data_IF_586481755314
#
_entry.id   IF_586481755314
#
_cell.length_a   1.000
_cell.length_b   1.000
_cell.length_c   1.000
_cell.angle_alpha   90.00
_cell.angle_beta   90.00
_cell.angle_gamma   90.00
#
_symmetry.space_group_name_H-M   'P 1'
#
loop_
_entity.id
_entity.type
_entity.pdbx_description
1 polymer ?
#
# COMPACT_ATOMS: atom_id res chain seq x y z
N UNK A 1 -5.95 72.58 32.40
CA UNK A 1 -6.26 70.88 32.88
C UNK A 1 -7.19 70.99 31.10
N UNK A 2 -7.57 69.41 31.32
CA UNK A 2 -8.08 68.81 30.03
C UNK A 2 -7.66 68.45 28.71
N UNK A 3 -6.28 67.48 29.18
CA UNK A 3 -6.09 66.54 27.25
C UNK A 3 -7.07 65.67 27.32
N UNK A 4 -7.81 65.48 26.44
CA UNK A 4 -9.01 64.18 26.51
C UNK A 4 -8.41 62.84 26.10
N UNK A 5 -8.46 62.02 26.52
CA UNK A 5 -8.03 60.54 26.76
C UNK A 5 -8.85 60.18 25.78
N UNK A 6 -8.51 59.83 24.08
CA UNK A 6 -9.58 59.08 23.45
C UNK A 6 -9.21 57.57 23.13
N UNK A 7 -9.61 56.64 23.45
CA UNK A 7 -9.32 55.42 23.80
C UNK A 7 -9.60 54.73 22.29
N UNK A 8 -7.94 54.21 22.36
CA UNK A 8 -7.94 53.47 21.09
C UNK A 8 -8.27 51.89 20.77
N UNK A 9 -9.15 51.27 20.01
CA UNK A 9 -9.85 50.28 19.75
C UNK A 9 -9.06 49.29 19.24
N UNK A 10 -8.25 48.43 20.19
CA UNK A 10 -7.89 47.43 19.62
C UNK A 10 -8.70 46.41 18.70
N UNK A 11 -8.55 45.61 17.31
CA UNK A 11 -9.42 44.93 16.75
C UNK A 11 -8.82 43.18 17.14
N UNK A 12 -9.33 42.59 17.55
CA UNK A 12 -9.21 41.60 17.85
C UNK A 12 -9.11 40.43 16.45
N UNK A 13 -8.00 40.11 16.34
CA UNK A 13 -7.54 38.80 15.19
C UNK A 13 -7.85 38.20 15.11
N UNK A 14 -9.19 37.69 14.63
CA UNK A 14 -9.53 36.12 15.59
C UNK A 14 -8.50 35.37 14.70
N UNK A 15 -7.73 34.39 14.93
CA UNK A 15 -6.97 33.14 14.69
C UNK A 15 -8.09 31.94 14.02
N UNK A 16 -8.12 32.46 12.39
CA UNK A 16 -8.83 31.20 11.97
C UNK A 16 -7.55 30.47 11.88
N UNK A 17 -7.64 28.71 12.74
CA UNK A 17 -6.92 28.05 12.62
C UNK A 17 -7.63 27.10 11.36
N UNK A 18 -7.16 27.32 10.02
CA UNK A 18 -7.36 26.25 8.63
C UNK A 18 -7.06 24.86 9.23
N UNK A 19 -8.34 24.15 9.59
CA UNK A 19 -8.21 22.73 9.12
C UNK A 19 -7.20 22.29 8.47
N UNK A 20 -5.90 21.83 7.93
CA UNK A 20 -5.96 21.42 6.55
C UNK A 20 -6.58 20.33 6.72
N UNK A 21 -7.52 20.36 5.09
CA UNK A 21 -8.03 19.31 4.43
C UNK A 21 -7.23 17.75 4.82
N UNK A 22 -7.85 16.97 5.63
CA UNK A 22 -7.24 16.18 5.59
C UNK A 22 -7.27 15.36 4.41
N UNK A 23 -6.44 15.14 3.52
CA UNK A 23 -6.68 13.92 2.30
C UNK A 23 -7.62 13.08 2.49
N UNK A 24 -8.55 13.09 2.04
CA UNK A 24 -9.89 12.05 2.09
C UNK A 24 -9.67 10.41 1.46
N UNK A 25 -7.95 10.24 1.05
CA UNK A 25 -8.03 9.28 0.36
C UNK A 25 -7.09 8.45 0.35
N UNK A 26 -6.05 7.21 0.14
CA UNK A 26 -5.59 6.33 0.25
C UNK A 26 -4.03 7.20 0.35
N UNK A 27 -2.93 6.92 1.19
CA UNK A 27 -1.72 7.54 1.76
C UNK A 27 -0.94 7.16 -0.01
N UNK A 28 -1.15 6.18 -0.53
CA UNK A 28 -0.67 5.60 -1.97
C UNK A 28 -1.18 6.68 -2.52
N UNK A 29 -0.29 7.65 -3.31
CA UNK A 29 0.27 8.05 -4.87
C UNK A 29 0.70 7.61 -5.41
N UNK A 30 0.72 7.89 -7.14
CA UNK A 30 1.62 7.31 -7.94
C UNK A 30 2.68 8.60 -7.79
N UNK A 31 3.77 7.85 -8.59
CA UNK A 31 4.81 8.63 -8.89
C UNK A 31 4.50 10.44 -10.01
N UNK A 32 4.05 9.83 -10.61
CA UNK A 32 3.48 10.88 -11.10
C UNK A 32 3.45 12.51 -10.67
N UNK A 33 4.23 13.85 -10.57
CA UNK A 33 3.90 14.84 -10.12
C UNK A 33 3.59 16.01 -11.04
N UNK A 34 2.82 16.71 -10.31
CA UNK A 34 2.15 18.00 -10.67
C UNK A 34 2.57 19.02 -10.13
N UNK A 35 3.32 20.27 -10.63
CA UNK A 35 3.27 21.90 -9.88
C UNK A 35 2.12 22.60 -9.98
N UNK A 36 1.32 22.90 -8.57
CA UNK A 36 -0.15 23.49 -8.45
C UNK A 36 0.42 24.19 -8.03
N UNK A 37 0.34 25.65 -7.82
CA UNK A 37 0.84 26.84 -7.26
C UNK A 37 2.06 26.50 -6.47
N UNK A 38 3.04 25.88 -7.23
CA UNK A 38 4.31 25.95 -5.98
C UNK A 38 4.68 24.94 -5.38
N UNK A 39 3.51 23.78 -5.41
CA UNK A 39 3.52 22.74 -4.37
C UNK A 39 4.02 21.95 -5.22
N UNK A 40 4.69 20.73 -5.18
CA UNK A 40 4.41 19.55 -5.60
C UNK A 40 3.18 18.58 -5.33
N UNK A 41 2.50 18.36 -6.22
CA UNK A 41 1.38 17.41 -5.73
C UNK A 41 1.79 15.59 -6.73
N UNK A 42 1.37 14.63 -5.54
CA UNK A 42 1.55 13.63 -6.55
C UNK A 42 -0.01 13.23 -7.02
N UNK A 43 0.02 12.68 -8.23
CA UNK A 43 -1.49 12.14 -8.97
C UNK A 43 -2.06 10.67 -8.26
N UNK A 44 -3.31 10.72 -7.97
CA UNK A 44 -3.71 9.75 -7.33
C UNK A 44 -3.81 8.35 -8.37
N UNK A 45 -3.47 6.58 -8.22
CA UNK A 45 -3.71 6.05 -8.83
C UNK A 45 -5.09 6.17 -9.61
N UNK A 46 -5.45 5.05 -10.54
CA UNK A 46 -6.82 5.14 -11.32
C UNK A 46 -7.40 4.16 -10.34
N UNK A 47 -7.11 3.20 -10.00
CA UNK A 47 -7.59 1.71 -9.02
C UNK A 47 -6.89 1.60 -8.40
N UNK A 48 -7.74 1.34 -7.10
CA UNK A 48 -6.85 0.87 -5.51
C UNK A 48 -7.76 -0.38 -5.37
N UNK A 49 -6.62 -1.45 -5.15
CA UNK A 49 -7.12 -2.61 -3.67
C UNK A 49 -6.54 -2.48 -2.34
N UNK A 50 -7.43 -2.62 -1.64
CA UNK A 50 -6.72 -2.59 -0.23
C UNK A 50 -6.63 -3.99 0.30
N UNK A 51 -5.98 -4.52 1.22
CA UNK A 51 -5.76 -5.63 2.17
C UNK A 51 -5.97 -5.57 3.64
N UNK A 52 -6.77 -6.00 4.30
CA UNK A 52 -6.42 -5.94 6.03
C UNK A 52 -5.83 -6.85 6.52
N UNK A 53 -5.40 -7.13 7.15
CA UNK A 53 -4.60 -8.22 7.49
C UNK A 53 -4.19 -8.23 9.14
N UNK A 54 -4.47 -9.21 10.22
CA UNK A 54 -3.40 -9.05 11.62
C UNK A 54 -2.70 -10.31 11.57
N UNK A 55 -1.50 -10.69 11.90
CA UNK A 55 -0.47 -11.40 11.91
C UNK A 55 -0.51 -11.60 13.59
N UNK A 56 -0.54 -12.88 13.74
CA UNK A 56 -0.48 -13.54 15.10
C UNK A 56 -0.30 -15.04 14.92
N UNK A 57 0.05 -15.79 16.08
CA UNK A 57 0.10 -17.04 16.02
C UNK A 57 -0.70 -17.72 15.32
N UNK A 58 -2.08 -17.54 15.18
CA UNK A 58 -2.80 -18.04 14.46
C UNK A 58 -2.53 -18.19 12.94
N UNK A 59 -1.91 -17.35 12.32
CA UNK A 59 -2.38 -17.32 10.87
C UNK A 59 -1.20 -17.74 10.09
N UNK A 60 -0.83 -18.60 9.48
CA UNK A 60 0.23 -19.56 8.97
C UNK A 60 0.35 -18.19 7.73
N UNK A 61 1.80 -18.29 7.68
CA UNK A 61 2.64 -17.77 6.61
C UNK A 61 2.60 -18.93 5.26
N UNK A 62 1.91 -17.30 4.17
CA UNK A 62 2.33 -18.08 2.52
C UNK A 62 3.53 -18.56 2.25
N UNK A 63 4.50 -17.87 2.60
CA UNK A 63 5.97 -18.33 3.20
C UNK A 63 7.14 -17.75 3.60
N UNK A 64 8.44 -17.54 2.95
CA UNK A 64 8.97 -17.28 3.59
C UNK A 64 10.10 -15.91 2.52
N UNK A 65 10.60 -15.03 3.13
CA UNK A 65 12.00 -14.02 2.52
C UNK A 65 12.91 -14.09 3.33
N UNK A 66 14.00 -14.55 2.77
CA UNK A 66 15.19 -14.37 3.29
C UNK A 66 15.24 -15.35 5.18
N UNK A 67 14.05 -15.90 4.82
CA UNK A 67 13.99 -17.10 6.22
C UNK A 67 13.02 -16.22 7.24
N UNK A 68 12.38 -15.23 6.89
CA UNK A 68 11.11 -14.25 7.45
C UNK A 68 10.02 -14.78 7.25
N UNK A 69 8.75 -14.94 7.86
CA UNK A 69 7.28 -15.05 7.33
C UNK A 69 6.75 -14.34 6.52
N UNK A 70 6.41 -14.56 5.43
CA UNK A 70 5.88 -13.74 4.74
C UNK A 70 4.43 -13.66 3.96
N UNK A 71 3.41 -12.87 3.86
CA UNK A 71 1.99 -13.20 3.59
C UNK A 71 1.84 -12.41 1.80
N UNK A 72 1.40 -13.26 1.05
CA UNK A 72 1.31 -13.03 -0.23
C UNK A 72 0.16 -12.54 -0.88
N UNK A 73 0.32 -11.38 -1.84
CA UNK A 73 -0.85 -11.00 -3.16
C UNK A 73 -0.15 -11.49 -4.07
N UNK A 74 -1.17 -11.50 -5.34
CA UNK A 74 -0.95 -11.78 -6.42
C UNK A 74 -1.68 -10.99 -7.35
N UNK A 75 -0.68 -10.41 -8.26
CA UNK A 75 -1.47 -9.19 -9.10
C UNK A 75 -1.25 -9.79 -10.71
N UNK A 76 -2.21 -10.18 -11.49
CA UNK A 76 -2.16 -10.69 -13.05
C UNK A 76 -2.25 -9.26 -13.42
N UNK A 77 -1.20 -9.09 -14.49
CA UNK A 77 -1.23 -7.54 -15.72
C UNK A 77 -1.56 -8.00 -16.88
N UNK A 78 -2.39 -7.66 -17.45
CA UNK A 78 -3.28 -8.16 -18.56
C UNK A 78 -2.17 -7.96 -19.85
N UNK A 79 -1.42 -6.66 -19.81
CA UNK A 79 -0.73 -5.79 -21.09
C UNK A 79 0.49 -5.19 -20.37
N UNK A 80 1.06 -4.64 -21.23
CA UNK A 80 2.52 -3.58 -20.49
C UNK A 80 1.39 -2.56 -19.66
N UNK A 81 2.04 -2.22 -18.60
CA UNK A 81 1.50 -0.92 -17.79
C UNK A 81 2.55 0.09 -17.30
N UNK A 82 2.46 1.06 -16.87
CA UNK A 82 3.45 2.13 -16.48
C UNK A 82 3.79 1.71 -15.09
N UNK A 83 2.76 1.83 -14.34
CA UNK A 83 3.39 1.65 -12.83
C UNK A 83 2.14 0.63 -11.88
N UNK A 84 2.94 -0.25 -10.72
CA UNK A 84 2.65 -0.69 -9.83
C UNK A 84 3.03 0.27 -8.73
N UNK A 85 1.58 0.65 -7.95
CA UNK A 85 2.07 1.10 -5.91
C UNK A 85 1.96 0.09 -5.14
N UNK A 86 2.44 0.23 -4.44
CA UNK A 86 2.02 -0.64 -3.17
C UNK A 86 3.00 0.41 -1.82
N UNK A 87 1.77 0.21 -0.88
CA UNK A 87 2.22 0.89 0.54
C UNK A 87 1.41 -0.58 1.28
N UNK A 88 2.33 -0.17 2.44
CA UNK A 88 2.01 -1.15 4.14
C UNK A 88 2.25 -0.75 4.79
N UNK A 89 1.20 0.07 5.77
CA UNK A 89 1.13 0.90 7.02
C UNK A 89 0.59 -0.45 8.85
N UNK A 90 1.80 -0.29 9.20
CA UNK A 90 1.09 -0.96 10.83
C UNK A 90 1.28 -0.71 11.43
N UNK A 91 0.78 0.01 12.72
CA UNK A 91 -1.10 -0.77 12.25
C UNK A 91 -1.59 0.06 11.62
N UNK A 92 -2.59 -0.72 11.69
CA UNK A 92 -4.09 -0.51 10.53
C UNK A 92 -4.15 1.09 10.87
N UNK A 93 -4.56 2.23 9.82
CA UNK A 93 -5.18 3.01 10.23
C UNK A 93 -6.23 3.36 10.10
N UNK A 94 -7.06 2.86 8.58
CA UNK A 94 -8.09 2.83 7.69
C UNK A 94 -8.67 1.56 8.23
N UNK A 95 -9.90 1.59 8.02
CA UNK A 95 -10.99 0.62 8.11
C UNK A 95 -11.50 0.17 6.89
N UNK A 96 -11.88 -1.08 6.60
CA UNK A 96 -12.00 -1.79 5.67
C UNK A 96 -13.59 -1.62 4.87
N UNK A 97 -13.30 -1.16 3.61
CA UNK A 97 -14.24 -0.63 2.73
C UNK A 97 -14.89 -1.64 1.99
N UNK A 98 -16.31 -1.74 1.49
CA UNK A 98 -17.20 -2.36 0.20
C UNK A 98 -15.97 -2.84 -0.49
N UNK A 99 -15.26 -4.02 -1.15
CA UNK A 99 -14.43 -4.90 -2.24
C UNK A 99 -13.05 -4.88 -1.44
N UNK A 100 -13.07 -4.35 0.30
CA UNK A 100 -11.18 -4.85 0.32
C UNK A 100 -11.18 -6.13 0.49
N UNK A 101 -10.00 -6.57 0.59
CA UNK A 101 -9.36 -7.94 1.09
C UNK A 101 -9.52 -8.16 2.59
N UNK A 102 -10.35 -8.83 3.30
CA UNK A 102 -10.02 -8.49 4.15
C UNK A 102 -9.98 -10.52 5.11
N UNK A 103 -8.83 -10.32 6.18
CA UNK A 103 -8.48 -11.38 6.46
C UNK A 103 -9.70 -11.87 7.79
N UNK A 104 -10.15 -12.76 7.57
CA UNK A 104 -11.65 -13.45 8.33
C UNK A 104 -11.09 -13.43 9.79
N UNK A 105 -9.90 -13.33 9.91
CA UNK A 105 -9.59 -13.24 12.11
C UNK A 105 -9.11 -11.62 11.88
N UNK A 106 -9.47 -10.29 10.98
CA UNK A 106 -8.66 -9.23 11.54
C UNK A 106 -9.62 -8.61 12.45
N UNK A 107 -10.64 -8.60 12.29
CA UNK A 107 -11.84 -7.41 13.14
C UNK A 107 -11.31 -8.05 14.52
N UNK A 108 -11.76 -9.59 15.04
CA UNK A 108 -11.53 -10.52 16.24
C UNK A 108 -10.04 -10.42 17.03
N UNK A 109 -8.93 -10.31 15.74
CA UNK A 109 -7.63 -10.10 16.27
C UNK A 109 -7.28 -8.78 16.93
N UNK A 110 -7.71 -7.50 16.45
CA UNK A 110 -8.07 -6.14 15.78
C UNK A 110 -8.36 -5.66 17.45
N UNK A 111 -9.26 -6.19 17.95
CA UNK A 111 -10.05 -6.25 19.00
C UNK A 111 -9.23 -6.62 20.06
N UNK A 112 -9.02 -7.69 20.10
CA UNK A 112 -7.92 -8.46 21.14
C UNK A 112 -6.69 -7.66 21.74
N UNK A 113 -6.47 -7.18 20.48
CA UNK A 113 -4.65 -6.45 21.27
C UNK A 113 -4.88 -5.59 19.81
N UNK A 114 -5.02 -4.50 19.84
CA UNK A 114 -5.54 -3.15 18.91
C UNK A 114 -4.04 -2.59 18.75
N UNK A 115 -2.86 -2.55 19.36
CA UNK A 115 -1.82 -1.92 20.11
C UNK A 115 -0.90 -2.26 19.30
N UNK A 116 -0.77 -3.55 18.83
CA UNK A 116 0.21 -4.24 17.94
C UNK A 116 0.51 -3.93 16.86
N UNK A 117 1.74 -3.60 16.36
CA UNK A 117 2.61 -3.41 15.43
C UNK A 117 3.81 -4.03 14.63
N UNK A 118 4.34 -3.53 13.94
CA UNK A 118 5.24 -4.13 13.32
C UNK A 118 6.35 -3.30 12.19
N UNK A 119 7.31 -3.46 12.27
CA UNK A 119 8.19 -2.56 11.24
C UNK A 119 7.80 -3.27 10.10
N UNK A 120 7.50 -2.77 9.00
CA UNK A 120 6.77 -3.13 7.38
C UNK A 120 8.16 -3.48 6.24
N UNK A 121 7.93 -4.48 5.23
CA UNK A 121 8.90 -4.70 4.36
C UNK A 121 8.09 -5.14 3.44
N UNK A 122 8.02 -4.63 2.07
CA UNK A 122 7.44 -5.15 1.38
C UNK A 122 8.50 -5.64 -0.13
N UNK A 123 8.02 -6.31 -0.88
CA UNK A 123 8.75 -6.96 -1.90
C UNK A 123 7.62 -7.47 -3.27
N UNK A 124 8.35 -6.56 -4.67
CA UNK A 124 7.48 -6.83 -6.19
C UNK A 124 8.40 -7.41 -6.31
N UNK A 125 7.83 -9.04 -6.89
CA UNK A 125 8.90 -10.05 -7.59
C UNK A 125 7.64 -10.48 -9.01
N UNK A 126 8.35 -10.75 -10.08
CA UNK A 126 7.48 -11.26 -11.07
C UNK A 126 8.11 -12.67 -11.23
N UNK A 127 6.18 -13.56 -11.26
CA UNK A 127 6.62 -14.94 -11.50
C UNK A 127 6.93 -15.24 -12.72
N UNK A 128 7.28 -16.48 -13.08
CA UNK A 128 7.33 -17.21 -14.40
C UNK A 128 5.84 -17.54 -14.92
N UNK A 129 5.15 -16.74 -14.78
CA UNK A 129 3.82 -17.26 -15.58
C UNK A 129 3.01 -15.82 -16.35
N UNK A 130 3.43 -15.80 -17.64
CA UNK A 130 2.51 -15.51 -18.76
C UNK A 130 1.64 -15.72 -19.51
N UNK A 131 0.77 -16.58 -19.12
CA UNK A 131 0.20 -17.30 -19.69
C UNK A 131 -1.27 -17.52 -18.73
N UNK A 132 -2.42 -16.83 -18.70
CA UNK A 132 -3.49 -16.98 -17.35
C UNK A 132 -4.26 -18.00 -17.35
N UNK A 133 -4.07 -19.32 -18.26
CA UNK A 133 -4.07 -20.27 -18.63
C UNK A 133 -3.43 -21.50 -17.44
N UNK A 134 -2.07 -20.93 -16.89
CA UNK A 134 -1.70 -21.30 -16.45
C UNK A 134 -1.26 -20.57 -14.59
N UNK A 135 -1.68 -19.64 -14.38
CA UNK A 135 -1.65 -19.14 -13.31
C UNK A 135 -1.93 -20.35 -12.02
N UNK A 136 -3.08 -20.94 -11.64
CA UNK A 136 -3.37 -22.15 -10.38
C UNK A 136 -2.16 -23.09 -11.03
N UNK A 137 -1.03 -23.54 -11.68
CA UNK A 137 -0.11 -24.11 -11.70
C UNK A 137 1.25 -24.15 -10.69
N UNK A 138 0.91 -22.88 -10.38
CA UNK A 138 2.22 -21.91 -9.36
C UNK A 138 3.19 -21.21 -10.14
N UNK A 139 3.88 -20.92 -9.86
CA UNK A 139 5.23 -20.15 -10.46
C UNK A 139 6.49 -20.12 -9.64
N UNK A 140 8.15 -20.15 -10.17
CA UNK A 140 8.80 -19.58 -9.46
C UNK A 140 9.30 -18.10 -9.50
N UNK A 141 9.73 -16.87 -8.72
CA UNK A 141 10.16 -15.58 -8.92
C UNK A 141 10.68 -16.11 -9.93
N UNK A 142 11.05 -15.18 -10.94
CA UNK A 142 12.10 -15.33 -12.12
C UNK A 142 12.61 -13.96 -11.96
N UNK A 143 12.44 -13.08 -11.30
CA UNK A 143 13.07 -11.40 -11.03
C UNK A 143 12.54 -10.91 -9.85
N UNK A 144 13.31 -10.62 -9.00
CA UNK A 144 12.77 -9.51 -7.74
C UNK A 144 13.13 -8.21 -8.76
N UNK A 145 11.98 -7.40 -8.74
CA UNK A 145 12.02 -6.09 -9.25
C UNK A 145 12.22 -4.51 -8.44
N UNK A 146 11.42 -5.04 -7.32
CA UNK A 146 12.13 -3.56 -5.97
C UNK A 146 11.33 -4.22 -4.64
N UNK A 147 11.87 -3.41 -4.00
CA UNK A 147 11.80 -3.32 -2.33
C UNK A 147 11.55 -2.37 -1.52
N UNK A 148 10.85 -2.08 -0.38
CA UNK A 148 10.94 -0.89 -0.29
C UNK A 148 11.19 -1.62 1.74
N UNK A 149 11.32 -0.59 2.77
CA UNK A 149 11.17 -1.10 4.10
C UNK A 149 11.18 0.18 5.41
N UNK A 150 10.91 1.29 4.63
CA UNK A 150 10.99 2.61 5.26
C UNK A 150 10.51 3.88 4.16
N UNK A 151 9.37 4.71 4.39
CA UNK A 151 9.19 6.05 4.22
C UNK A 151 8.52 6.94 4.66
N UNK A 152 9.28 8.29 4.40
CA UNK A 152 8.55 9.56 4.95
C UNK A 152 7.18 9.63 4.41
N UNK A 153 6.96 9.39 3.24
CA UNK A 153 5.87 9.50 2.59
C UNK A 153 4.80 9.33 3.30
N UNK A 154 4.43 8.33 4.35
CA UNK A 154 3.72 7.42 4.94
C UNK A 154 3.75 8.10 6.72
N UNK A 155 2.47 7.98 7.08
CA UNK A 155 2.55 7.68 8.97
C UNK A 155 3.75 7.57 9.33
N UNK A 156 4.22 7.63 10.27
CA UNK A 156 5.16 7.45 10.96
C UNK A 156 4.33 5.86 11.88
N UNK A 157 4.89 4.99 12.42
CA UNK A 157 4.82 4.05 13.09
C UNK A 157 4.62 4.34 14.71
N UNK A 158 3.39 3.99 15.02
CA UNK A 158 3.12 4.32 17.25
C UNK A 158 4.62 4.56 17.78
N UNK A 159 5.89 3.91 17.09
CA UNK A 159 7.49 4.31 17.70
C UNK A 159 7.70 5.80 17.47
N UNK A 160 6.78 6.30 16.19
CA UNK A 160 7.45 7.87 15.84
C UNK A 160 8.00 7.65 14.76
N UNK A 161 8.23 6.48 13.95
CA UNK A 161 9.15 5.94 13.54
C UNK A 161 9.14 6.10 11.56
N UNK A 162 9.42 6.30 10.49
CA UNK A 162 8.82 6.07 9.23
C UNK A 162 9.45 4.84 9.18
N UNK A 163 8.86 3.50 9.49
CA UNK A 163 8.81 2.23 9.15
C UNK A 163 7.96 1.25 8.31
N UNK A 164 7.06 2.54 7.91
CA UNK A 164 5.97 2.42 6.75
C UNK A 164 6.75 1.84 5.59
N UNK A 165 6.14 1.56 4.69
CA UNK A 165 6.56 0.55 3.42
C UNK A 165 5.59 0.86 2.14
N UNK A 166 6.81 1.91 1.46
CA UNK A 166 5.67 2.61 0.09
C UNK A 166 7.01 2.22 -1.33
N UNK A 167 6.59 1.32 -1.97
CA UNK A 167 7.57 1.04 -3.39
C UNK A 167 6.20 1.62 -4.44
N UNK A 168 7.23 2.27 -5.69
CA UNK A 168 6.77 2.39 -6.87
C UNK A 168 7.27 1.95 -7.94
N UNK A 169 6.80 0.71 -8.29
CA UNK A 169 7.74 0.61 -9.76
C UNK A 169 7.02 0.87 -10.97
N UNK A 170 7.90 1.87 -11.95
CA UNK A 170 8.05 2.41 -12.77
C UNK A 170 8.36 1.23 -13.96
N UNK A 171 7.42 1.16 -14.86
CA UNK A 171 7.69 0.31 -15.55
C UNK A 171 8.58 0.82 -16.88
N UNK A 172 10.07 0.35 -17.15
CA UNK A 172 11.02 1.00 -18.35
C UNK A 172 10.90 -0.57 -19.05
N UNK A 173 10.20 0.55 -20.12
CA UNK A 173 9.53 -0.69 -21.85
C UNK A 173 11.06 -0.84 -22.12
N UNK A 174 12.02 -0.02 -22.50
CA UNK A 174 13.30 -0.74 -22.83
C UNK A 174 14.44 -1.66 -21.72
N UNK A 175 14.18 -1.59 -20.57
CA UNK A 175 14.87 -2.96 -19.55
C UNK A 175 13.76 -3.79 -19.08
N UNK A 176 13.94 -5.08 -19.89
CA UNK A 176 13.27 -6.25 -19.35
C UNK A 176 13.68 -6.76 -18.31
N UNK A 177 14.24 -6.24 -17.09
CA UNK A 177 14.50 -6.39 -15.97
C UNK A 177 13.69 -5.25 -14.96
N UNK A 178 12.69 -4.45 -15.90
CA UNK A 178 11.70 -3.16 -14.77
C UNK A 178 10.41 -2.92 -15.21
N UNK A 179 10.76 -3.30 -16.50
CA UNK A 179 9.36 -3.33 -17.37
C UNK A 179 8.21 -4.24 -16.79
N UNK A 180 6.79 -3.20 -16.78
CA UNK A 180 5.92 -4.13 -15.80
C UNK A 180 4.93 -4.73 -17.31
N UNK A 181 5.48 -6.24 -17.83
CA UNK A 181 4.12 -6.37 -18.85
C UNK A 181 3.57 -7.62 -18.33
N UNK A 182 3.18 -8.25 -19.11
CA UNK A 182 2.11 -9.29 -18.71
C UNK A 182 2.48 -10.61 -18.40
N UNK A 183 2.10 -10.71 -17.21
CA UNK A 183 2.36 -12.04 -16.45
C UNK A 183 1.77 -11.59 -14.82
N UNK A 184 2.07 -13.11 -13.68
CA UNK A 184 1.65 -12.82 -12.47
C UNK A 184 3.04 -12.28 -11.63
N UNK A 185 2.65 -11.01 -10.52
CA UNK A 185 3.43 -10.65 -9.90
C UNK A 185 3.42 -11.01 -8.62
N UNK A 186 3.87 -10.95 -7.76
CA UNK A 186 3.96 -11.26 -6.02
C UNK A 186 4.59 -10.10 -5.42
N UNK A 187 3.29 -9.99 -4.60
CA UNK A 187 3.52 -9.37 -3.45
C UNK A 187 3.84 -9.81 -2.60
N UNK A 188 4.80 -9.07 -1.78
CA UNK A 188 4.94 -9.80 -0.59
C UNK A 188 5.62 -8.97 0.48
N UNK A 189 4.59 -9.36 1.84
CA UNK A 189 4.46 -8.33 2.90
C UNK A 189 5.38 -9.30 4.08
N UNK A 190 6.16 -8.47 4.67
CA UNK A 190 6.87 -9.04 5.65
C UNK A 190 7.36 -8.42 6.97
N UNK A 191 8.90 -8.76 7.69
CA UNK A 191 9.26 -7.72 8.41
C UNK A 191 10.88 -8.05 9.09
N UNK A 192 11.56 -7.40 8.87
CA UNK A 192 13.21 -8.11 9.20
C UNK A 192 13.49 -7.27 10.63
N UNK A 193 13.03 -6.14 10.66
CA UNK A 193 13.36 -5.37 12.52
C UNK A 193 12.63 -5.91 13.31
N UNK A 194 11.31 -6.32 13.36
CA UNK A 194 10.64 -6.14 14.41
C UNK A 194 10.02 -8.02 14.24
N UNK A 195 9.44 -8.63 15.29
CA UNK A 195 8.28 -10.03 14.36
C UNK A 195 7.38 -9.46 13.99
N UNK A 196 6.70 -10.12 13.00
CA UNK A 196 5.40 -9.71 12.10
C UNK A 196 4.14 -10.07 13.17
N UNK A 197 4.11 -9.12 14.34
CA UNK A 197 2.48 -9.27 14.86
C UNK A 197 2.29 -7.83 14.85
N UNK A 198 0.59 -8.16 14.98
CA UNK A 198 -0.18 -6.60 15.07
C UNK A 198 -1.15 -6.54 13.58
N UNK A 199 -1.81 -5.68 13.50
CA UNK A 199 -2.63 -5.13 12.33
C UNK A 199 -1.75 -4.91 11.38
N UNK A 200 -2.68 -4.58 10.17
CA UNK A 200 -1.55 -3.76 8.84
C UNK A 200 -2.94 -3.69 8.17
N UNK A 201 -2.57 -2.47 7.09
CA UNK A 201 -3.00 -2.25 5.64
C UNK A 201 -1.74 -2.08 4.35
N UNK A 202 -2.42 -3.06 3.48
CA UNK A 202 -1.58 -3.63 2.23
C UNK A 202 -2.50 -2.32 1.61
N UNK A 203 -2.01 -1.25 0.49
CA UNK A 203 -2.74 -0.69 -0.35
C UNK A 203 -1.83 -0.87 -1.86
N UNK A 204 -2.54 -1.28 -2.49
CA UNK A 204 -1.92 -1.47 -4.41
C UNK A 204 -2.88 -0.62 -5.30
N UNK A 205 -2.09 0.65 -6.04
CA UNK A 205 -2.14 1.25 -6.87
C UNK A 205 -1.89 0.78 -8.05
N UNK A 206 -2.62 1.13 -9.07
CA UNK A 206 -2.46 0.76 -10.35
C UNK A 206 -3.52 2.02 -11.72
N UNK A 207 -2.44 2.23 -13.10
CA UNK A 207 -3.25 3.85 -13.44
C UNK A 207 -3.47 3.02 -14.97
N UNK A 208 -3.72 1.54 -14.72
CA UNK A 208 -4.49 1.02 -15.84
C UNK A 208 -5.66 -0.04 -15.51
N UNK A 209 -6.91 0.15 -16.10
CA UNK A 209 -8.17 -0.94 -15.87
C UNK A 209 -6.86 -2.80 -16.36
N UNK A 210 -7.96 -3.90 -15.80
CA UNK A 210 -7.82 -5.23 -15.70
C UNK A 210 -6.31 -5.73 -15.32
N UNK A 211 -5.95 -4.95 -14.59
CA UNK A 211 -5.13 -5.57 -13.45
C UNK A 211 -6.11 -6.03 -12.40
N UNK A 212 -5.93 -7.55 -12.17
CA UNK A 212 -6.79 -8.78 -11.14
C UNK A 212 -5.85 -8.93 -9.91
N UNK A 213 -6.41 -8.76 -9.03
CA UNK A 213 -5.48 -8.96 -7.48
C UNK A 213 -6.21 -10.08 -6.51
N UNK A 214 -5.27 -10.65 -6.21
CA UNK A 214 -5.95 -12.13 -5.07
C UNK A 214 -5.16 -12.50 -4.42
N UNK A 215 -6.11 -13.18 -2.99
CA UNK A 215 -4.91 -13.78 -2.21
C UNK A 215 -3.99 -15.07 -2.62
N UNK A 216 -4.54 -15.66 -3.31
CA UNK A 216 -4.25 -16.84 -3.94
C UNK A 216 -3.90 -17.20 -5.52
N UNK A 217 -3.08 -18.06 -6.18
CA UNK A 217 -3.01 -18.14 -7.26
C UNK A 217 -4.12 -18.73 -7.98
N UNK A 218 -5.22 -19.37 -7.12
CA UNK A 218 -6.37 -19.89 -7.48
C UNK A 218 -7.57 -18.81 -7.39
N UNK A 219 -7.34 -18.06 -6.16
CA UNK A 219 -8.55 -17.03 -6.68
C UNK A 219 -8.01 -16.41 -8.07
N UNK A 220 -6.96 -15.73 -8.18
CA UNK A 220 -6.16 -15.15 -9.25
C UNK A 220 -6.32 -15.20 -10.46
N UNK A 221 -6.25 -17.12 -10.71
CA UNK A 221 -6.86 -18.14 -11.77
C UNK A 221 -8.20 -17.80 -12.07
N UNK A 222 -9.39 -17.93 -11.33
CA UNK A 222 -10.35 -17.62 -11.47
C UNK A 222 -11.01 -16.27 -11.67
N UNK A 223 -10.26 -15.18 -10.94
CA UNK A 223 -10.78 -14.24 -11.25
C UNK A 223 -10.64 -13.50 -12.86
N UNK A 224 -9.08 -14.30 -13.36
CA UNK A 224 -8.67 -14.17 -14.59
C UNK A 224 -9.62 -14.62 -15.91
N UNK A 225 -9.96 -15.75 -15.21
CA UNK A 225 -10.43 -16.83 -16.46
C UNK A 225 -12.22 -16.65 -16.39
N UNK A 226 -13.02 -16.83 -15.55
CA UNK A 226 -13.71 -17.24 -15.52
C UNK A 226 -14.89 -15.49 -15.33
N UNK A 227 -14.18 -14.99 -15.92
CA UNK A 227 -15.09 -13.51 -16.17
C UNK A 227 -15.17 -13.20 -17.39
N UNK A 228 -15.10 -14.39 -18.61
CA UNK A 228 -15.19 -14.19 -19.97
C UNK A 228 -16.17 -15.51 -20.36
#
# INVERSE_FOLDING_TARGET
MKKGIATKLLPLLAIVTLAGCMSTGPHLKSSNKESIAGMEVRAPYVNYTSYFGYVDDSVTPDGKIKGKPAYYLYAWVPAVIDEIGVSMISPAEATPAEGDFVQSTFEASLQSDPNKYFDTYITLDRLNIVDNAKINKGGKVLQALNYNDDTSELPANPSGSSYNSLLRQVSEVSSPTKALVRGVYRISFTSFRSAIEGSFEATIGTNVPGVKIAASLEELHELVNKEG
#
